data_IF_880167863205
#
_entry.id   IF_880167863205
#
_cell.length_a   1.000
_cell.length_b   1.000
_cell.length_c   1.000
_cell.angle_alpha   90.00
_cell.angle_beta   90.00
_cell.angle_gamma   90.00
#
_symmetry.space_group_name_H-M   'P 1'
#
loop_
_entity.id
_entity.type
_entity.pdbx_description
1 polymer ?
#
# COMPACT_ATOMS: atom_id res chain seq x y z
N UNK A 1 -2.86 13.13 17.91
CA UNK A 1 -2.01 13.15 16.83
C UNK A 1 -2.62 11.47 16.15
N UNK A 2 -2.67 11.44 14.93
CA UNK A 2 -3.21 9.92 14.20
C UNK A 2 -1.50 8.98 14.50
N UNK A 3 -1.85 7.87 15.04
CA UNK A 3 -0.61 7.45 15.27
C UNK A 3 0.25 7.26 13.71
N UNK A 4 0.99 7.64 13.39
CA UNK A 4 2.02 7.13 12.05
C UNK A 4 3.27 5.89 12.69
N UNK A 5 2.82 5.32 13.50
CA UNK A 5 3.43 4.01 13.64
C UNK A 5 3.69 3.29 12.42
N UNK A 6 4.81 3.14 11.63
CA UNK A 6 5.35 2.37 10.64
C UNK A 6 5.39 1.34 10.88
N UNK A 7 5.05 -0.15 10.31
CA UNK A 7 5.60 -1.42 10.73
C UNK A 7 6.62 -2.41 9.01
N UNK A 8 6.98 -2.72 10.10
CA UNK A 8 8.08 -3.46 8.83
C UNK A 8 7.59 -4.89 8.59
N UNK A 9 7.65 -5.53 7.61
CA UNK A 9 7.10 -6.74 7.59
C UNK A 9 8.19 -7.40 6.60
N UNK A 10 8.96 -8.30 6.95
CA UNK A 10 9.42 -9.34 6.07
C UNK A 10 8.76 -10.47 5.74
N UNK A 11 9.09 -10.23 3.91
CA UNK A 11 7.87 -11.86 3.32
C UNK A 11 9.07 -12.39 2.75
N UNK A 12 9.11 -13.80 1.95
CA UNK A 12 9.90 -14.79 1.08
C UNK A 12 8.53 -14.59 0.42
N UNK A 13 9.38 -14.57 -1.07
CA UNK A 13 8.52 -14.88 -2.71
C UNK A 13 9.17 -15.41 -3.21
N UNK A 14 9.06 -16.13 -4.02
CA UNK A 14 9.64 -16.80 -5.22
C UNK A 14 9.73 -16.41 -6.26
N UNK A 15 10.67 -16.66 -7.27
CA UNK A 15 11.63 -16.02 -8.37
C UNK A 15 10.45 -15.67 -9.23
N UNK A 16 9.08 -15.77 -9.60
CA UNK A 16 8.32 -15.61 -10.71
C UNK A 16 7.35 -13.51 -9.88
N UNK A 17 7.52 -13.79 -8.78
CA UNK A 17 6.85 -12.65 -8.17
C UNK A 17 8.14 -12.00 -7.67
N UNK A 18 9.10 -11.94 -7.86
CA UNK A 18 10.29 -10.82 -7.58
C UNK A 18 10.58 -10.35 -9.32
N UNK A 19 10.11 -11.18 -10.04
CA UNK A 19 10.36 -10.58 -11.67
C UNK A 19 9.41 -9.86 -11.77
N UNK A 20 8.29 -10.10 -11.35
CA UNK A 20 7.05 -9.37 -11.77
C UNK A 20 7.70 -7.84 -10.78
N UNK A 21 7.53 -7.53 -9.69
CA UNK A 21 7.94 -6.30 -8.95
C UNK A 21 9.18 -6.02 -9.37
N UNK A 22 9.69 -6.66 -10.06
CA UNK A 22 11.10 -5.82 -10.69
C UNK A 22 10.89 -5.08 -11.90
N UNK A 23 10.38 -5.90 -13.09
CA UNK A 23 9.50 -5.18 -13.88
C UNK A 23 8.51 -4.12 -13.58
N UNK A 24 8.10 -3.98 -12.96
CA UNK A 24 6.82 -2.72 -11.86
C UNK A 24 7.86 -1.60 -12.13
N UNK A 25 8.98 -2.16 -11.07
CA UNK A 25 10.03 -0.61 -10.99
C UNK A 25 10.69 -0.33 -12.21
N UNK A 26 11.11 -0.96 -13.27
CA UNK A 26 12.20 -1.44 -14.32
C UNK A 26 11.00 -0.33 -15.81
N UNK A 27 10.49 -0.56 -15.35
CA UNK A 27 9.13 -0.04 -16.49
C UNK A 27 8.83 1.39 -15.87
N UNK A 28 9.14 1.69 -15.14
CA UNK A 28 9.48 3.00 -14.20
C UNK A 28 7.56 2.82 -13.19
N UNK A 29 6.92 1.93 -13.52
CA UNK A 29 5.23 2.33 -12.97
C UNK A 29 5.17 2.44 -11.93
N UNK A 30 6.23 2.21 -10.88
CA UNK A 30 6.29 2.53 -9.68
C UNK A 30 8.25 3.05 -9.00
N UNK A 31 8.26 3.53 -8.17
CA UNK A 31 9.64 4.19 -7.69
C UNK A 31 10.31 2.93 -7.01
N UNK A 32 9.76 1.93 -6.45
CA UNK A 32 10.12 0.92 -5.53
C UNK A 32 9.51 -0.02 -4.98
N UNK A 33 9.73 -1.12 -4.79
CA UNK A 33 8.93 -2.36 -4.89
C UNK A 33 7.94 -2.07 -3.63
N UNK A 34 8.54 -1.52 -2.52
CA UNK A 34 7.21 -1.04 -1.71
C UNK A 34 6.06 -0.66 -2.03
N UNK A 35 6.38 0.24 -3.04
CA UNK A 35 5.06 1.11 -3.39
C UNK A 35 4.12 0.27 -4.19
N UNK A 36 4.52 -0.53 -5.41
CA UNK A 36 4.03 -1.37 -5.40
C UNK A 36 3.17 -2.03 -4.50
N UNK A 37 3.92 -2.93 -3.30
CA UNK A 37 3.44 -3.68 -2.77
C UNK A 37 2.25 -3.05 -2.16
N UNK A 38 2.43 -1.84 -1.64
CA UNK A 38 1.43 -1.58 -0.67
C UNK A 38 0.21 -0.71 -1.35
N UNK A 39 0.25 -0.10 -2.73
CA UNK A 39 -0.74 -0.32 -3.54
C UNK A 39 -1.83 -1.57 -3.99
N UNK A 40 -0.25 -2.43 -3.83
CA UNK A 40 -1.51 -4.26 -4.16
C UNK A 40 -2.22 -4.42 -2.70
N UNK A 41 -1.90 -4.03 -1.94
CA UNK A 41 -2.35 -4.28 -0.65
C UNK A 41 -4.24 -3.52 -0.31
N UNK A 42 -3.59 -2.49 -0.68
CA UNK A 42 -4.47 -1.65 -0.54
C UNK A 42 -5.77 -1.67 -1.90
N UNK A 43 -5.50 -2.40 -2.58
CA UNK A 43 -6.88 -2.59 -3.80
C UNK A 43 -7.27 -4.25 -3.21
N UNK A 44 -6.07 -5.11 -2.55
CA UNK A 44 -6.90 -6.08 -1.59
C UNK A 44 -7.90 -5.62 -0.82
N UNK A 45 -7.54 -4.63 0.36
CA UNK A 45 -8.52 -4.40 1.01
C UNK A 45 -9.75 -4.03 0.78
N UNK A 46 -9.54 -2.49 -0.08
CA UNK A 46 -11.35 -2.67 -0.94
C UNK A 46 -11.86 -3.62 -1.30
N UNK A 47 -10.82 -4.38 -2.15
CA UNK A 47 -11.71 -5.82 -2.77
C UNK A 47 -12.41 -6.64 -1.39
N UNK A 48 -11.65 -6.44 -0.25
CA UNK A 48 -13.03 -7.10 0.60
C UNK A 48 -13.47 -6.43 1.36
N UNK A 49 -13.70 -5.12 1.33
CA UNK A 49 -14.42 -3.98 2.27
C UNK A 49 -13.89 -3.96 3.47
N UNK A 50 -12.69 -3.80 3.52
CA UNK A 50 -11.74 -3.33 5.14
C UNK A 50 -11.03 -1.87 4.47
N UNK A 51 -12.22 -1.20 4.72
CA UNK A 51 -11.85 0.10 4.88
C UNK A 51 -12.55 0.57 6.16
N UNK A 52 -11.12 1.71 6.76
CA UNK A 52 -11.02 2.91 5.98
C UNK A 52 -9.27 2.58 6.52
N UNK A 53 -8.57 2.69 4.96
CA UNK A 53 -7.21 2.90 5.18
C UNK A 53 -6.61 5.21 5.12
N UNK A 54 -7.75 5.67 5.65
CA UNK A 54 -7.55 6.86 6.38
C UNK A 54 -8.61 7.21 7.37
N UNK A 55 -7.81 6.50 8.42
CA UNK A 55 -8.66 7.41 9.98
C UNK A 55 -9.81 8.43 9.21
N UNK A 56 -10.85 8.52 10.10
CA UNK A 56 -12.34 9.52 10.34
C UNK A 56 -11.54 10.97 10.29
N UNK A 57 -10.52 11.51 10.58
CA UNK A 57 -10.34 12.77 10.05
C UNK A 57 -10.03 13.52 9.12
N UNK A 58 -11.13 13.45 8.21
CA UNK A 58 -11.47 14.15 6.93
C UNK A 58 -12.70 14.80 6.94
N UNK A 59 -13.90 14.63 7.77
CA UNK A 59 -14.61 14.41 8.11
C UNK A 59 -15.39 15.88 8.42
N UNK A 60 -13.89 16.07 9.68
CA UNK A 60 -14.29 16.99 10.62
C UNK A 60 -14.19 18.44 9.78
N UNK A 61 -12.91 18.24 9.13
CA UNK A 61 -12.24 19.61 8.33
C UNK A 61 -13.50 20.19 7.16
N UNK A 62 -14.37 19.49 6.88
CA UNK A 62 -15.24 19.70 5.61
C UNK A 62 -16.66 20.54 6.68
N UNK A 63 -16.67 20.67 7.82
CA UNK A 63 -18.03 20.92 8.57
C UNK A 63 -17.24 22.80 9.49
N UNK A 64 -15.95 22.76 9.26
CA UNK A 64 -15.70 23.76 9.64
C UNK A 64 -15.14 25.32 9.02
#
# INVERSE_FOLDING_TARGET
MPNNEKRRFSVTLTEPYIAALNRLVDEGLYMDHQGGIRHALRRLFRFHGIEPLYNELIKEVEEN
#
